data_IF_818339340904
#
_entry.id   IF_818339340904
#
_cell.length_a   1.000
_cell.length_b   1.000
_cell.length_c   1.000
_cell.angle_alpha   90.00
_cell.angle_beta   90.00
_cell.angle_gamma   90.00
#
_symmetry.space_group_name_H-M   'P 1'
#
loop_
_entity.id
_entity.type
_entity.pdbx_description
1 polymer ?
#
# COMPACT_ATOMS: atom_id res chain seq x y z
N UNK A 1 3.79 -19.15 -2.12
CA UNK A 1 2.93 -17.82 -2.32
C UNK A 1 4.19 -17.07 -1.94
N UNK A 2 4.50 -15.42 -2.72
CA UNK A 2 4.93 -14.47 -1.66
C UNK A 2 4.10 -13.71 -1.34
N UNK A 3 3.78 -13.85 0.12
CA UNK A 3 2.72 -13.39 0.92
C UNK A 3 2.70 -11.46 0.97
N UNK A 4 3.37 -10.60 -0.01
CA UNK A 4 3.44 -9.65 -0.26
C UNK A 4 4.06 -8.89 -1.94
N UNK A 5 4.06 -8.45 -2.48
CA UNK A 5 4.34 -7.40 -3.38
C UNK A 5 5.46 -6.23 -2.59
N UNK A 6 6.31 -5.97 -3.48
CA UNK A 6 7.57 -4.71 -3.24
C UNK A 6 7.16 -4.16 -4.42
N UNK A 7 7.47 -2.38 -4.24
CA UNK A 7 7.28 -1.66 -5.45
C UNK A 7 8.33 -0.27 -4.52
N UNK A 8 8.76 0.49 -5.50
CA UNK A 8 9.80 1.62 -5.23
C UNK A 8 8.87 2.83 -5.73
N UNK A 9 8.58 4.06 -5.43
CA UNK A 9 7.53 5.15 -5.88
C UNK A 9 8.78 6.52 -5.42
N UNK A 10 8.07 7.77 -6.18
CA UNK A 10 8.30 8.57 -5.91
C UNK A 10 7.00 9.54 -5.75
N UNK A 11 6.52 10.76 -5.81
CA UNK A 11 5.74 11.41 -6.47
C UNK A 11 6.72 12.99 -6.56
N UNK A 12 6.31 13.59 -8.04
CA UNK A 12 6.98 15.12 -8.22
C UNK A 12 5.73 15.70 -8.44
N UNK A 13 5.23 16.63 -7.40
CA UNK A 13 4.29 18.04 -7.18
C UNK A 13 4.84 19.06 -8.62
N UNK A 14 5.54 18.98 -8.86
CA UNK A 14 6.39 19.53 -10.57
C UNK A 14 5.87 19.24 -11.91
N UNK A 15 5.04 18.35 -11.36
CA UNK A 15 4.21 17.82 -13.01
C UNK A 15 2.88 17.50 -12.69
N UNK A 16 1.90 18.45 -13.75
CA UNK A 16 0.46 18.52 -13.61
C UNK A 16 0.00 19.25 -12.56
N UNK A 17 -1.51 19.05 -12.60
CA UNK A 17 -2.25 19.81 -11.33
C UNK A 17 -2.02 19.15 -10.06
N UNK A 18 -2.23 17.95 -9.91
CA UNK A 18 -2.03 17.20 -8.96
C UNK A 18 -0.73 16.63 -8.60
N UNK A 19 0.39 16.43 -9.07
CA UNK A 19 1.43 16.03 -9.19
C UNK A 19 1.58 14.18 -9.80
N UNK A 20 2.60 13.62 -10.49
CA UNK A 20 2.36 12.65 -10.97
C UNK A 20 3.02 11.40 -9.95
N UNK A 21 2.55 10.40 -10.25
CA UNK A 21 3.74 8.92 -9.39
C UNK A 21 4.67 8.66 -10.37
N UNK A 22 5.33 8.22 -9.74
CA UNK A 22 6.59 7.46 -10.71
C UNK A 22 6.31 6.22 -10.00
N UNK A 23 6.26 4.75 -10.02
CA UNK A 23 6.65 3.78 -9.53
C UNK A 23 7.29 2.54 -10.76
N UNK A 24 8.24 1.69 -9.73
CA UNK A 24 8.94 0.89 -10.35
C UNK A 24 9.21 -0.61 -9.37
N UNK A 25 9.29 -1.99 -9.99
CA UNK A 25 9.89 -2.99 -9.01
C UNK A 25 10.96 -2.48 -8.42
N UNK A 26 12.00 -2.40 -9.02
CA UNK A 26 13.60 -1.86 -8.87
C UNK A 26 13.49 -0.59 -8.16
N UNK A 27 13.99 -0.67 -7.73
CA UNK A 27 14.83 0.48 -6.96
C UNK A 27 15.75 1.23 -7.78
N UNK A 28 16.97 0.86 -8.39
CA UNK A 28 17.56 1.35 -9.58
C UNK A 28 17.18 2.04 -10.87
N UNK A 29 15.96 1.15 -11.37
CA UNK A 29 14.95 1.96 -12.19
C UNK A 29 14.53 3.43 -12.23
N UNK A 30 14.19 3.16 -11.02
CA UNK A 30 13.10 4.06 -10.05
C UNK A 30 14.20 5.62 -10.61
N UNK A 31 15.34 5.06 -9.56
CA UNK A 31 16.49 6.29 -9.67
C UNK A 31 17.47 6.85 -11.11
N UNK A 32 17.08 6.18 -11.87
CA UNK A 32 17.34 6.12 -13.17
C UNK A 32 16.42 7.54 -13.67
N UNK A 33 14.71 6.96 -13.19
CA UNK A 33 14.16 7.93 -14.18
C UNK A 33 14.29 9.18 -13.10
N UNK A 34 14.18 9.34 -11.58
CA UNK A 34 14.58 10.42 -10.84
C UNK A 34 15.14 11.41 -11.44
N UNK A 35 16.85 10.46 -11.36
CA UNK A 35 18.11 11.50 -12.23
C UNK A 35 17.67 12.20 -13.55
N UNK A 36 17.15 11.28 -14.18
CA UNK A 36 16.34 11.94 -15.63
C UNK A 36 15.64 12.82 -16.22
N UNK A 37 14.82 13.28 -14.65
CA UNK A 37 13.48 14.16 -14.58
C UNK A 37 14.41 15.45 -13.85
N UNK A 38 15.21 15.09 -13.16
CA UNK A 38 15.92 15.95 -11.97
C UNK A 38 15.36 16.64 -10.69
N UNK A 39 15.02 15.02 -10.14
CA UNK A 39 14.14 14.79 -9.20
C UNK A 39 14.99 14.60 -8.03
N UNK A 40 15.49 15.00 -6.95
CA UNK A 40 16.11 15.58 -5.68
C UNK A 40 15.32 14.73 -4.59
N UNK A 41 13.87 14.51 -4.58
CA UNK A 41 13.26 14.17 -3.75
C UNK A 41 14.13 12.29 -3.26
N UNK A 42 13.15 12.24 -1.82
CA UNK A 42 13.55 10.60 -1.39
C UNK A 42 12.56 9.46 -2.22
N UNK A 43 12.75 8.68 -2.48
CA UNK A 43 12.12 7.47 -3.26
C UNK A 43 11.74 6.27 -1.68
N UNK A 44 10.63 6.07 -1.95
CA UNK A 44 10.00 5.16 -1.08
C UNK A 44 10.03 3.79 -1.68
N UNK A 45 9.90 2.94 -0.30
CA UNK A 45 9.19 1.24 -0.63
C UNK A 45 8.30 1.15 -0.11
N UNK A 46 6.94 0.98 -0.95
CA UNK A 46 5.96 0.46 -1.37
C UNK A 46 5.64 -0.91 -0.63
N UNK A 47 5.05 -1.52 0.42
CA UNK A 47 4.97 -2.92 0.27
C UNK A 47 3.50 -2.86 0.39
N UNK A 48 2.67 -4.09 -0.38
CA UNK A 48 1.35 -4.42 -0.55
C UNK A 48 1.52 -6.07 0.02
N UNK A 49 0.87 -6.09 1.23
CA UNK A 49 0.81 -7.50 1.78
C UNK A 49 -0.90 -8.04 1.27
N UNK A 50 -0.55 -8.92 0.97
CA UNK A 50 -1.83 -10.22 0.84
C UNK A 50 -2.41 -11.03 1.79
N UNK A 51 -2.79 -10.57 2.65
CA UNK A 51 -2.79 -11.71 3.86
C UNK A 51 -4.09 -12.79 3.53
N UNK A 52 -3.91 -14.14 4.11
CA UNK A 52 -4.64 -14.97 3.43
C UNK A 52 -5.91 -14.73 3.79
N UNK A 53 -6.83 -15.22 3.18
CA UNK A 53 -8.60 -15.20 3.61
C UNK A 53 -8.35 -15.79 5.16
N UNK A 54 -9.14 -15.17 5.69
CA UNK A 54 -9.17 -15.43 7.18
C UNK A 54 -9.66 -16.40 7.29
N UNK A 55 -9.56 -17.68 8.47
CA UNK A 55 -10.24 -18.50 7.96
C UNK A 55 -11.84 -18.80 8.38
N UNK A 56 -12.71 -19.62 8.36
CA UNK A 56 -13.84 -19.63 8.75
C UNK A 56 -14.25 -19.70 9.94
N UNK A 57 -13.99 -20.16 10.57
CA UNK A 57 -14.04 -20.29 12.45
C UNK A 57 -13.95 -18.95 12.31
N UNK A 58 -12.61 -17.87 11.62
CA UNK A 58 -12.19 -16.39 12.48
C UNK A 58 -13.45 -15.49 12.05
N UNK A 59 -14.07 -15.74 11.02
CA UNK A 59 -14.90 -14.68 10.42
C UNK A 59 -16.27 -15.59 11.18
N UNK A 60 -16.87 -16.51 11.86
CA UNK A 60 -18.28 -16.81 11.89
C UNK A 60 -18.06 -16.02 13.80
N UNK A 61 -16.43 -16.26 14.37
CA UNK A 61 -16.08 -15.55 15.65
C UNK A 61 -16.60 -13.90 15.28
N UNK A 62 -15.67 -13.72 14.23
CA UNK A 62 -16.11 -12.38 14.07
C UNK A 62 -17.62 -11.40 14.12
N UNK A 63 -18.32 -12.41 13.53
CA UNK A 63 -19.89 -11.92 13.30
C UNK A 63 -20.65 -12.26 14.31
N UNK A 64 -20.35 -13.44 15.42
CA UNK A 64 -20.89 -13.40 16.76
C UNK A 64 -20.82 -12.04 17.73
N UNK A 65 -19.68 -11.72 17.54
CA UNK A 65 -19.02 -10.41 17.98
C UNK A 65 -20.02 -9.39 17.80
N UNK A 66 -19.71 -8.77 16.43
CA UNK A 66 -20.27 -7.58 15.92
C UNK A 66 -21.80 -8.06 16.15
N UNK A 67 -22.53 -8.98 16.75
CA UNK A 67 -24.52 -9.20 16.98
C UNK A 67 -24.30 -8.64 18.66
N UNK A 68 -23.17 -8.83 19.24
CA UNK A 68 -23.46 -8.29 20.54
C UNK A 68 -22.80 -7.41 20.91
N UNK A 69 -22.68 -5.98 20.09
CA UNK A 69 -22.00 -4.81 20.09
C UNK A 69 -22.74 -4.16 19.85
N UNK A 70 -24.06 -4.80 19.14
CA UNK A 70 -25.58 -3.91 19.01
C UNK A 70 -26.72 -3.91 19.80
N UNK A 71 -26.05 -4.67 21.48
CA UNK A 71 -27.08 -5.46 22.14
C UNK A 71 -26.66 -4.95 23.34
N UNK A 72 -26.06 -3.53 23.47
CA UNK A 72 -25.59 -3.13 24.32
C UNK A 72 -26.29 -1.51 24.70
N UNK A 73 -27.54 -1.41 24.99
CA UNK A 73 -28.04 0.25 25.32
C UNK A 73 -27.02 1.05 26.51
N UNK A 74 -26.37 1.87 26.51
CA UNK A 74 -26.48 3.01 27.72
C UNK A 74 -27.23 2.98 28.65
#
# INVERSE_FOLDING_TARGET
MMGHLESFYFFDMRVGERGVEYNRPARKELEQVAIAIGYLGAIHLRITAYPPKPSTELLAERAMREQFDDIVPF
#
